data_IF_955982171650
#
_entry.id   IF_955982171650
#
_cell.length_a   1.000
_cell.length_b   1.000
_cell.length_c   1.000
_cell.angle_alpha   90.00
_cell.angle_beta   90.00
_cell.angle_gamma   90.00
#
_symmetry.space_group_name_H-M   'P 1'
#
loop_
_entity.id
_entity.type
_entity.pdbx_description
1 polymer ?
#
# COMPACT_ATOMS: atom_id res chain seq x y z
N UNK A 1 -2.71 -3.43 6.19
CA UNK A 1 -2.88 -2.28 6.89
C UNK A 1 -3.40 -1.12 5.65
N UNK A 2 -4.54 -0.31 6.15
CA UNK A 2 -4.22 0.90 5.15
C UNK A 2 -3.77 2.19 5.19
N UNK A 3 -3.59 2.26 3.77
CA UNK A 3 -2.38 3.37 3.72
C UNK A 3 -2.18 4.60 3.19
N UNK A 4 -3.62 4.15 2.29
CA UNK A 4 -3.84 5.38 1.78
C UNK A 4 -5.55 5.08 0.29
N UNK A 5 -6.12 5.94 -0.01
CA UNK A 5 -7.68 5.91 -0.35
C UNK A 5 -7.37 6.86 -1.42
N UNK A 6 -8.67 6.93 -2.09
CA UNK A 6 -8.98 7.70 -3.31
C UNK A 6 -10.61 7.30 -3.48
N UNK A 7 -11.39 8.82 -3.64
CA UNK A 7 -12.80 8.79 -4.19
C UNK A 7 -12.72 8.39 -5.35
N UNK A 8 -13.21 7.54 -6.34
CA UNK A 8 -13.83 7.07 -7.22
C UNK A 8 -15.27 7.15 -7.68
N UNK A 9 -15.48 7.26 -9.24
CA UNK A 9 -16.89 6.93 -9.29
C UNK A 9 -16.76 5.04 -9.23
N UNK A 10 -17.79 4.11 -9.47
CA UNK A 10 -18.21 2.83 -9.85
C UNK A 10 -17.39 2.35 -11.41
N UNK A 11 -17.56 3.66 -12.29
CA UNK A 11 -17.33 3.04 -13.59
C UNK A 11 -15.78 3.25 -13.72
N UNK A 12 -15.01 4.27 -13.21
CA UNK A 12 -13.52 4.22 -12.83
C UNK A 12 -12.79 2.62 -12.56
N UNK A 13 -13.67 2.13 -11.56
CA UNK A 13 -13.25 0.39 -10.80
C UNK A 13 -13.28 -0.42 -11.90
N UNK A 14 -14.53 -0.83 -12.33
CA UNK A 14 -15.40 -2.13 -13.13
C UNK A 14 -15.49 -1.84 -14.28
N UNK A 15 -15.32 -2.98 -14.88
CA UNK A 15 -15.03 -3.35 -16.33
C UNK A 15 -16.69 -3.30 -16.86
N UNK A 16 -17.69 -3.67 -16.37
CA UNK A 16 -18.90 -4.00 -16.33
C UNK A 16 -19.71 -2.67 -15.53
N UNK A 17 -20.88 -1.91 -16.74
CA UNK A 17 -21.23 -0.78 -16.46
C UNK A 17 -23.16 -1.25 -15.65
N UNK A 18 -23.42 -0.74 -14.30
CA UNK A 18 -24.89 -0.74 -14.21
C UNK A 18 -25.04 1.12 -14.12
N UNK A 19 -26.09 1.26 -14.46
CA UNK A 19 -26.66 2.26 -13.92
C UNK A 19 -26.74 3.06 -12.64
N UNK A 20 -26.27 2.22 -11.54
CA UNK A 20 -25.92 2.66 -10.57
C UNK A 20 -24.59 3.64 -10.35
N UNK A 21 -24.67 4.32 -10.73
CA UNK A 21 -23.17 5.16 -10.75
C UNK A 21 -23.03 5.76 -9.44
N UNK A 22 -22.54 5.16 -8.38
CA UNK A 22 -22.16 6.21 -6.91
C UNK A 22 -20.96 6.45 -6.84
N UNK A 23 -20.12 7.10 -6.03
CA UNK A 23 -19.29 7.62 -5.43
C UNK A 23 -18.36 6.70 -4.60
N UNK A 24 -17.64 5.98 -4.73
CA UNK A 24 -17.06 5.16 -4.00
C UNK A 24 -15.72 5.45 -3.77
N UNK A 25 -15.19 5.22 -2.43
CA UNK A 25 -14.00 5.08 -2.06
C UNK A 25 -13.50 4.04 -1.98
N UNK A 26 -12.50 4.11 -2.84
CA UNK A 26 -11.17 3.13 -2.95
C UNK A 26 -10.04 3.18 -1.89
N UNK A 27 -9.76 2.20 -1.11
CA UNK A 27 -8.58 1.89 0.15
C UNK A 27 -7.70 1.14 -0.68
N UNK A 28 -6.23 1.63 -0.66
CA UNK A 28 -4.85 0.88 -0.78
C UNK A 28 -4.89 0.59 0.75
N UNK A 29 -3.96 -1.05 0.33
CA UNK A 29 -3.33 -2.06 1.55
C UNK A 29 -2.27 -2.48 1.17
N UNK A 30 -1.03 -2.20 1.95
CA UNK A 30 -0.18 -3.79 2.14
C UNK A 30 -0.57 -4.54 3.39
N UNK A 31 -0.19 -5.67 2.92
CA UNK A 31 0.09 -6.68 4.43
C UNK A 31 1.65 -6.79 4.67
N UNK A 32 1.52 -7.32 6.26
CA UNK A 32 2.68 -7.57 6.14
C UNK A 32 2.50 -9.46 6.98
N UNK A 33 3.10 -10.30 6.39
CA UNK A 33 3.15 -11.98 7.29
C UNK A 33 4.26 -12.13 8.70
N UNK A 34 3.61 -12.47 9.26
CA UNK A 34 4.80 -12.94 10.40
C UNK A 34 5.19 -14.45 10.36
N UNK A 35 6.61 -14.98 10.39
CA UNK A 35 6.23 -16.05 11.02
C UNK A 35 7.72 -16.69 11.67
N UNK A 36 7.73 -16.31 13.35
CA UNK A 36 8.96 -16.05 14.10
C UNK A 36 9.42 -14.42 14.28
N UNK A 37 10.73 -14.62 13.92
CA UNK A 37 11.16 -13.28 13.87
C UNK A 37 11.32 -13.10 12.42
N UNK A 38 10.77 -13.78 11.12
CA UNK A 38 10.51 -13.04 9.54
C UNK A 38 9.26 -12.07 9.49
N UNK A 39 9.57 -10.83 8.88
CA UNK A 39 8.23 -10.33 8.76
C UNK A 39 8.42 -10.29 6.56
N UNK A 40 7.05 -10.73 6.25
CA UNK A 40 7.37 -10.09 5.17
C UNK A 40 6.52 -8.94 4.85
N UNK A 41 6.35 -8.42 3.77
CA UNK A 41 5.70 -7.03 3.39
C UNK A 41 4.97 -8.00 2.15
N UNK A 42 3.98 -8.01 2.21
CA UNK A 42 3.15 -8.29 0.67
C UNK A 42 2.35 -6.98 0.19
N UNK A 43 2.54 -6.84 -1.07
CA UNK A 43 2.56 -5.40 -2.12
C UNK A 43 4.09 -4.48 -1.72
N UNK A 44 4.23 -3.67 -2.96
CA UNK A 44 4.81 -1.95 -2.80
C UNK A 44 4.23 -1.14 -2.67
N UNK A 45 2.72 -1.21 -2.86
CA UNK A 45 1.97 -0.11 -2.98
C UNK A 45 2.69 1.47 -3.50
N UNK A 46 2.67 2.60 -2.94
CA UNK A 46 3.07 3.34 -3.47
C UNK A 46 3.74 4.59 -2.48
N UNK A 47 4.44 5.61 -3.60
CA UNK A 47 5.23 6.66 -2.54
C UNK A 47 4.53 7.76 -1.93
N UNK A 48 4.89 8.67 -1.49
CA UNK A 48 3.63 9.70 -0.95
C UNK A 48 3.73 10.51 -2.17
N UNK A 49 4.91 11.22 -3.22
CA UNK A 49 5.00 11.67 -4.16
C UNK A 49 3.98 10.87 -5.13
N UNK A 50 4.13 10.04 -5.53
CA UNK A 50 3.47 8.78 -6.68
C UNK A 50 1.54 9.00 -6.41
N UNK A 51 1.24 9.38 -5.00
CA UNK A 51 0.15 9.46 -4.21
C UNK A 51 -0.56 10.99 -4.57
N UNK A 52 0.14 11.63 -4.56
CA UNK A 52 0.05 13.47 -5.09
C UNK A 52 -0.05 13.36 -6.60
N UNK A 53 0.97 13.01 -7.34
CA UNK A 53 0.62 12.72 -9.00
C UNK A 53 -0.40 12.10 -9.03
N UNK A 54 -0.84 10.93 -8.30
CA UNK A 54 -2.42 10.66 -9.25
C UNK A 54 -3.43 11.20 -8.24
N UNK A 55 -3.13 12.33 -7.50
CA UNK A 55 -4.16 12.32 -6.62
C UNK A 55 -5.22 11.22 -5.58
N UNK A 56 -4.52 10.76 -5.27
CA UNK A 56 -4.74 9.86 -3.86
C UNK A 56 -4.48 10.59 -2.83
N UNK A 57 -5.61 10.52 -1.61
CA UNK A 57 -5.02 10.46 0.14
C UNK A 57 -4.02 9.48 -0.03
N UNK A 58 -2.72 9.70 0.58
CA UNK A 58 -1.67 9.61 1.61
C UNK A 58 -2.07 9.42 3.13
N UNK A 59 -2.23 8.02 3.52
CA UNK A 59 -2.52 8.69 4.97
C UNK A 59 -1.47 8.54 5.86
N UNK A 60 -0.09 7.52 5.59
CA UNK A 60 0.69 7.10 6.27
C UNK A 60 1.76 6.31 5.61
N UNK A 61 3.10 6.10 5.66
CA UNK A 61 4.14 5.40 5.24
C UNK A 61 3.88 4.05 5.69
N UNK A 62 3.99 3.03 5.23
CA UNK A 62 3.44 1.70 5.61
C UNK A 62 4.87 1.26 6.32
N UNK A 63 5.90 1.42 5.85
CA UNK A 63 7.34 1.20 6.36
C UNK A 63 7.47 1.80 7.64
N UNK A 64 7.12 2.82 7.79
CA UNK A 64 7.64 4.00 9.27
C UNK A 64 6.31 2.68 10.04
N UNK A 65 5.22 2.46 9.54
CA UNK A 65 4.32 1.90 10.36
C UNK A 65 4.71 0.72 11.30
N UNK A 66 5.68 0.10 10.11
CA UNK A 66 6.07 -1.41 10.98
C UNK A 66 6.83 -0.67 12.26
N UNK A 67 7.55 0.47 12.28
CA UNK A 67 8.62 0.55 13.79
C UNK A 67 7.97 0.68 14.75
N UNK A 68 6.57 1.25 14.34
CA UNK A 68 5.52 1.51 15.69
C UNK A 68 5.21 0.39 16.44
N UNK A 69 4.66 -0.17 15.21
CA UNK A 69 4.62 -1.99 15.44
C UNK A 69 5.48 -3.25 16.63
N UNK A 70 4.80 -3.44 17.67
CA UNK A 70 6.00 -4.74 18.36
C UNK A 70 6.27 -5.75 17.32
N UNK A 71 6.83 -5.05 15.77
CA UNK A 71 6.55 -6.69 15.25
C UNK A 71 8.76 -5.97 14.82
N UNK A 72 9.22 -7.04 15.26
CA UNK A 72 10.59 -7.15 14.79
C UNK A 72 11.16 -7.17 13.62
N UNK A 73 12.21 -6.21 12.94
CA UNK A 73 12.66 -5.90 11.95
C UNK A 73 13.74 -7.20 11.56
N UNK A 74 13.01 -8.94 11.88
CA UNK A 74 13.86 -9.78 11.45
C UNK A 74 13.40 -9.99 9.81
N UNK A 75 14.31 -10.39 8.96
CA UNK A 75 14.85 -10.22 7.43
C UNK A 75 13.47 -9.80 6.58
N UNK A 76 13.09 -8.63 6.09
CA UNK A 76 11.96 -8.79 5.35
C UNK A 76 12.91 -9.31 3.54
N UNK A 77 12.77 -10.40 3.75
CA UNK A 77 13.22 -10.83 2.49
C UNK A 77 12.60 -10.93 0.64
N UNK A 78 11.74 -10.33 0.63
CA UNK A 78 10.93 -10.06 -0.49
C UNK A 78 9.81 -9.53 -0.89
N UNK A 79 10.26 -8.83 -1.96
CA UNK A 79 9.21 -7.90 -2.77
C UNK A 79 8.67 -8.46 -3.73
N UNK A 80 7.25 -8.71 -4.26
CA UNK A 80 6.92 -8.84 -5.14
C UNK A 80 6.91 -8.39 -6.22
N UNK A 81 8.28 -7.48 -6.55
CA UNK A 81 8.27 -6.66 -8.05
C UNK A 81 9.69 -7.07 -7.89
N UNK A 82 10.08 -6.48 -9.69
CA UNK A 82 11.79 -6.28 -9.70
C UNK A 82 12.30 -5.32 -9.10
N UNK A 83 12.24 -4.46 -7.35
CA UNK A 83 12.89 -3.93 -6.66
C UNK A 83 13.36 -4.66 -5.49
N UNK A 84 14.53 -4.66 -5.10
CA UNK A 84 15.00 -5.00 -3.85
C UNK A 84 14.69 -3.96 -2.63
N UNK A 85 13.97 -4.82 -1.75
CA UNK A 85 13.50 -4.31 -0.36
C UNK A 85 14.23 -3.29 -0.27
N UNK A 86 15.70 -3.30 0.36
CA UNK A 86 16.27 -2.33 0.75
C UNK A 86 16.09 -0.36 -0.44
N UNK A 87 15.50 -0.91 -1.73
CA UNK A 87 15.37 0.43 -1.99
C UNK A 87 14.09 1.28 -2.16
N UNK A 88 13.57 0.26 -1.34
CA UNK A 88 11.93 1.33 -1.16
C UNK A 88 11.79 2.03 0.43
N UNK A 89 13.30 1.81 1.15
CA UNK A 89 13.30 2.75 1.99
C UNK A 89 14.23 4.31 1.84
N UNK A 90 14.60 4.56 0.17
CA UNK A 90 15.68 5.88 0.16
C UNK A 90 14.70 6.77 -0.62
N UNK A 91 13.23 6.39 -0.67
CA UNK A 91 12.22 7.38 -1.54
C UNK A 91 11.10 7.66 -0.61
N UNK A 92 11.36 7.24 0.84
CA UNK A 92 10.03 7.34 1.90
C UNK A 92 10.03 8.84 1.73
#
# INVERSE_FOLDING_TARGET
MRYATVKRQRIENFIAHDLHDEAINMDYYVWFLRSGEETILVDTGFSAEAARQRKRTYLRCPIESLQSSSMHRGGVSESLTDRPFEALFETA
#
